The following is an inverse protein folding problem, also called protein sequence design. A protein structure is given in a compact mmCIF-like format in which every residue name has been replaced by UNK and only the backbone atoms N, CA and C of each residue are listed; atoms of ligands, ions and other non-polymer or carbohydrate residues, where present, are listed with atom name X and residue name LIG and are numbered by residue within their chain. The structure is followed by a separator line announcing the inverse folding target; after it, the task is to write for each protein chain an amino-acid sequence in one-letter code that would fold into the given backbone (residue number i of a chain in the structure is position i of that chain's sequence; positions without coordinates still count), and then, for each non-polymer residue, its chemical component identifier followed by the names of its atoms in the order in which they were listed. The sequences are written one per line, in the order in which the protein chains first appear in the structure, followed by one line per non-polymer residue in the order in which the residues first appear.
data_IF_111887954351
#
_entry.id   IF_111887954351
#
_cell.length_a   1.000
_cell.length_b   1.000
_cell.length_c   1.000
_cell.angle_alpha   90.00
_cell.angle_beta   90.00
_cell.angle_gamma   90.00
#
_symmetry.space_group_name_H-M   'P 1'
#
loop_
_entity.id
_entity.type
_entity.pdbx_description
1 polymer ?
#
# COMPACT_ATOMS: atom_id res chain seq x y z
N UNK A 1 -20.20 0.44 -13.91
CA UNK A 1 -20.33 -0.53 -12.27
C UNK A 1 -21.38 -0.46 -11.84
N UNK A 2 -21.80 -1.79 -11.33
CA UNK A 2 -22.93 -2.18 -10.47
C UNK A 2 -23.00 -0.84 -9.09
N UNK A 3 -23.80 -1.04 -8.43
CA UNK A 3 -23.67 0.03 -7.58
C UNK A 3 -23.33 -0.83 -5.91
N UNK A 4 -23.97 -2.17 -6.23
CA UNK A 4 -22.99 -3.05 -4.70
C UNK A 4 -21.11 -3.11 -5.18
N UNK A 5 -20.67 -3.11 -6.24
CA UNK A 5 -19.21 -2.82 -6.42
C UNK A 5 -18.86 -2.31 -6.05
N UNK A 6 -19.15 -0.73 -6.32
CA UNK A 6 -18.88 0.47 -5.52
C UNK A 6 -19.13 0.64 -4.58
N UNK A 7 -19.78 0.28 -4.17
CA UNK A 7 -20.26 0.25 -1.99
C UNK A 7 -18.95 -0.49 -1.71
N UNK A 8 -19.04 -1.87 -2.35
CA UNK A 8 -18.10 -2.95 -1.52
C UNK A 8 -16.17 -2.76 -1.85
N UNK A 9 -16.37 -1.36 -2.68
CA UNK A 9 -15.04 -1.08 -2.96
C UNK A 9 -14.92 -0.20 -1.68
N UNK A 10 -15.46 1.08 -1.36
CA UNK A 10 -15.65 1.88 -0.57
C UNK A 10 -15.24 1.06 0.55
N UNK A 11 -16.60 -0.14 0.75
CA UNK A 11 -16.61 -0.26 2.29
C UNK A 11 -14.58 -0.89 2.82
N UNK A 12 -14.31 -1.68 1.43
CA UNK A 12 -13.12 -2.44 2.05
C UNK A 12 -11.61 -1.21 2.03
N UNK A 13 -12.11 -0.48 0.90
CA UNK A 13 -10.79 0.88 0.92
C UNK A 13 -11.02 1.43 2.25
N UNK A 14 -12.42 2.16 2.86
CA UNK A 14 -12.45 2.93 4.12
C UNK A 14 -11.58 1.64 5.17
N UNK A 15 -11.96 0.96 5.38
CA UNK A 15 -11.01 -0.45 6.18
C UNK A 15 -9.85 -0.63 5.73
N UNK A 16 -8.83 -0.84 4.42
CA UNK A 16 -7.93 -0.65 4.95
C UNK A 16 -6.82 0.49 4.75
N UNK A 17 -7.54 1.92 4.60
CA UNK A 17 -7.12 3.17 5.55
C UNK A 17 -6.52 3.61 6.77
N UNK A 18 -7.70 2.53 7.66
CA UNK A 18 -8.01 3.22 8.63
C UNK A 18 -6.33 2.45 9.07
N UNK A 19 -6.08 1.37 8.79
CA UNK A 19 -4.46 0.28 9.13
C UNK A 19 -3.25 1.40 8.40
N UNK A 20 -2.77 1.84 9.75
CA UNK A 20 -1.34 2.98 8.90
C UNK A 20 -0.60 2.13 8.32
N UNK A 21 -0.42 1.99 6.76
CA UNK A 21 0.34 1.45 6.29
C UNK A 21 1.75 2.00 6.47
N UNK A 22 2.90 0.60 5.95
CA UNK A 22 4.30 1.22 6.14
C UNK A 22 4.80 2.55 5.88
N UNK A 23 4.42 3.45 5.17
CA UNK A 23 4.27 4.52 4.95
C UNK A 23 4.39 5.70 5.62
N UNK A 24 2.97 5.17 6.59
CA UNK A 24 2.81 6.15 7.64
C UNK A 24 3.34 5.91 8.84
N UNK A 25 3.51 4.46 9.13
CA UNK A 25 4.36 4.17 9.70
C UNK A 25 5.73 4.84 10.00
N UNK A 26 6.29 4.81 9.08
CA UNK A 26 7.91 5.08 8.62
C UNK A 26 7.48 6.97 9.23
N UNK A 27 6.98 7.41 8.44
CA UNK A 27 6.69 8.74 8.74
C UNK A 27 6.73 9.16 10.32
N UNK A 28 5.86 8.45 11.21
CA UNK A 28 5.36 8.38 12.42
C UNK A 28 6.89 8.05 13.28
N UNK A 29 7.73 7.46 13.02
CA UNK A 29 8.52 7.01 13.26
C UNK A 29 9.90 8.09 13.67
N UNK A 30 10.26 7.86 11.82
CA UNK A 30 10.98 9.13 12.00
C UNK A 30 10.81 10.83 12.20
N UNK A 31 9.16 11.33 12.56
CA UNK A 31 8.84 12.16 13.10
C UNK A 31 9.15 12.48 14.95
N UNK A 32 8.92 11.26 14.79
CA UNK A 32 8.54 11.13 16.38
C UNK A 32 10.45 10.60 17.10
N UNK A 33 11.62 10.39 16.60
CA UNK A 33 12.69 10.50 16.55
C UNK A 33 13.76 11.21 16.45
N UNK A 34 13.20 11.78 15.32
CA UNK A 34 14.61 13.30 15.10
C UNK A 34 13.55 14.36 14.74
N UNK A 35 12.12 15.06 15.05
CA UNK A 35 11.38 15.61 14.81
C UNK A 35 10.99 16.25 13.81
N UNK A 36 9.82 16.68 13.81
CA UNK A 36 8.83 16.66 12.34
C UNK A 36 9.31 17.38 11.27
N UNK A 37 10.86 18.14 11.31
CA UNK A 37 10.85 18.19 10.11
C UNK A 37 11.82 16.88 9.10
N UNK A 38 12.08 16.09 10.07
CA UNK A 38 12.59 14.90 9.42
C UNK A 38 11.38 14.37 9.13
N UNK A 39 9.93 14.33 9.75
CA UNK A 39 8.85 13.74 9.04
C UNK A 39 8.68 14.36 7.79
N UNK A 40 8.50 15.59 7.67
CA UNK A 40 8.26 16.06 6.67
C UNK A 40 9.42 15.95 5.61
N UNK A 41 10.64 16.23 5.38
CA UNK A 41 11.75 15.34 4.53
C UNK A 41 11.46 13.91 4.37
N UNK A 42 10.28 13.06 4.96
CA UNK A 42 10.15 11.59 5.05
C UNK A 42 8.97 11.70 3.88
N UNK A 43 7.89 12.40 4.42
CA UNK A 43 7.02 12.70 3.42
C UNK A 43 6.85 13.59 1.92
N UNK A 44 7.85 14.31 1.96
CA UNK A 44 8.48 15.02 0.61
C UNK A 44 9.17 13.70 -0.40
N UNK A 45 10.33 12.82 0.39
CA UNK A 45 10.66 11.95 -0.32
C UNK A 45 9.83 10.54 -0.97
N UNK A 46 9.10 10.42 -0.09
CA UNK A 46 8.08 9.43 -0.63
C UNK A 46 6.74 9.78 -1.22
N UNK A 47 6.09 11.39 -1.08
CA UNK A 47 5.30 11.45 -2.23
C UNK A 47 6.16 11.66 -3.60
N UNK A 48 7.30 12.49 -3.66
CA UNK A 48 8.63 12.37 -4.94
C UNK A 48 8.67 10.88 -5.85
N UNK A 49 8.88 9.83 -4.85
CA UNK A 49 8.80 8.34 -5.06
C UNK A 49 7.52 8.06 -5.79
N UNK A 50 7.05 8.29 -5.26
CA UNK A 50 4.99 7.67 -6.02
C UNK A 50 4.96 8.62 -7.13
N UNK A 51 5.11 9.62 -7.46
CA UNK A 51 4.93 10.81 -8.55
C UNK A 51 5.66 10.26 -9.46
N UNK A 52 7.37 9.47 -9.36
CA UNK A 52 8.28 9.18 -10.08
C UNK A 52 7.66 7.41 -11.00
N UNK A 53 7.09 6.78 -9.69
CA UNK A 53 6.59 5.51 -9.57
C UNK A 53 5.33 5.70 -10.83
N UNK A 54 4.43 6.42 -10.27
CA UNK A 54 3.08 6.44 -11.01
C UNK A 54 3.52 6.92 -12.46
N UNK A 55 4.52 8.08 -12.85
CA UNK A 55 4.85 8.42 -13.89
C UNK A 55 5.24 7.16 -15.15
N UNK A 56 6.23 6.82 -14.57
CA UNK A 56 6.71 5.07 -15.34
C UNK A 56 5.28 4.05 -15.55
N UNK A 57 4.48 4.06 -14.24
CA UNK A 57 3.35 2.90 -14.59
C UNK A 57 2.64 3.44 -15.94
N UNK A 58 2.40 4.56 -15.81
CA UNK A 58 1.16 5.25 -16.69
C UNK A 58 2.38 5.41 -18.12
N UNK A 59 3.43 5.43 -17.82
CA UNK A 59 4.14 5.63 -19.90
C UNK A 59 3.98 4.19 -20.31
N UNK A 60 4.40 3.05 -19.62
CA UNK A 60 4.42 1.72 -19.82
C UNK A 60 2.99 0.94 -19.61
N UNK A 61 2.05 1.60 -19.02
CA UNK A 61 0.74 0.49 -18.61
C UNK A 61 0.11 0.29 -20.30
N UNK A 62 0.39 0.89 -21.55
CA UNK A 62 -0.24 0.36 -22.81
C UNK A 62 0.04 -0.78 -22.82
N UNK A 63 1.27 -1.10 -23.40
CA UNK A 63 1.85 -1.88 -23.49
C UNK A 63 2.61 -3.01 -22.56
N UNK A 64 2.04 -2.61 -21.31
CA UNK A 64 2.39 -3.84 -20.44
C UNK A 64 0.41 -4.22 -20.14
N UNK A 65 -0.86 -3.83 -20.76
CA UNK A 65 -1.40 -4.47 -20.27
C UNK A 65 -2.02 -5.05 -21.96
N UNK A 66 -1.48 -4.96 -22.81
CA UNK A 66 -1.92 -5.97 -23.95
C UNK A 66 -1.01 -7.02 -24.18
N UNK A 67 0.02 -6.82 -23.34
CA UNK A 67 1.08 -8.59 -22.90
C UNK A 67 -0.14 -9.05 -21.83
N UNK A 68 -0.43 -8.20 -21.20
CA UNK A 68 -0.81 -9.30 -20.25
C UNK A 68 -2.30 -9.49 -19.82
N UNK A 69 -3.10 -9.12 -20.76
CA UNK A 69 -4.34 -9.54 -21.00
C UNK A 69 -4.92 -10.69 -20.74
N UNK A 70 -4.42 -11.42 -20.84
CA UNK A 70 -4.51 -12.95 -20.71
C UNK A 70 -3.96 -13.69 -19.32
N UNK A 71 -3.17 -13.04 -18.72
CA UNK A 71 -2.32 -13.57 -17.32
C UNK A 71 -3.17 -12.42 -16.62
N UNK A 72 -4.02 -11.45 -16.57
CA UNK A 72 -4.37 -10.18 -15.84
C UNK A 72 -5.11 -10.74 -14.35
N UNK A 73 -6.53 -11.95 -14.65
CA UNK A 73 -6.85 -12.46 -13.95
C UNK A 73 -5.82 -13.45 -13.21
N UNK A 74 -4.86 -14.48 -13.71
CA UNK A 74 -4.27 -15.17 -12.89
C UNK A 74 -3.30 -14.05 -11.75
N UNK A 75 -2.62 -13.12 -12.96
CA UNK A 75 -2.64 -12.25 -11.29
C UNK A 75 -3.11 -11.37 -10.31
N UNK A 76 -4.44 -11.17 -10.51
CA UNK A 76 -5.09 -10.76 -9.70
C UNK A 76 -5.65 -11.89 -8.93
N UNK A 77 -5.88 -13.12 -8.71
CA UNK A 77 -5.79 -13.86 -8.00
C UNK A 77 -4.80 -14.28 -7.15
N UNK A 78 -3.71 -14.49 -7.67
CA UNK A 78 -2.26 -14.61 -7.18
C UNK A 78 -2.31 -13.20 -6.30
N UNK A 79 -2.55 -11.94 -6.58
CA UNK A 79 -2.92 -11.19 -5.20
C UNK A 79 -3.46 -10.89 -4.40
N UNK A 80 -4.58 -11.59 -4.62
CA UNK A 80 -5.46 -12.10 -3.55
C UNK A 80 -5.37 -12.85 -2.95
N UNK A 81 -4.58 -14.35 -2.89
CA UNK A 81 -4.08 -14.93 -2.14
C UNK A 81 -2.46 -14.63 -1.41
N UNK A 82 -1.77 -13.81 -1.96
CA UNK A 82 -0.40 -13.04 -1.30
C UNK A 82 -1.01 -11.84 -0.07
N UNK A 83 -2.38 -11.29 -0.19
CA UNK A 83 -3.13 -10.34 0.40
C UNK A 83 -3.59 -11.34 1.70
N UNK A 84 -4.32 -12.30 1.55
CA UNK A 84 -4.52 -13.33 2.52
C UNK A 84 -3.31 -13.71 3.63
N UNK A 85 -2.40 -14.38 2.99
CA UNK A 85 -1.29 -14.99 3.37
C UNK A 85 -0.85 -13.68 4.32
N UNK A 86 -0.44 -12.43 3.66
CA UNK A 86 0.16 -11.53 4.91
C UNK A 86 -1.19 -10.84 5.81
N UNK A 87 -2.35 -11.17 5.45
CA UNK A 87 -3.12 -10.83 6.93
C UNK A 87 -3.26 -11.67 7.82
N UNK A 88 -3.01 -13.19 7.60
CA UNK A 88 -3.18 -13.81 8.13
C UNK A 88 -1.40 -13.94 8.82
N UNK A 89 -0.52 -13.65 8.16
CA UNK A 89 1.34 -13.83 9.21
C UNK A 89 0.78 -12.29 9.65
N UNK A 90 0.20 -11.09 9.39
CA UNK A 90 0.11 -9.85 10.59
C UNK A 90 -1.09 -10.83 11.93
N UNK A 91 -1.68 -11.54 11.95
CA UNK A 91 -2.43 -11.45 12.99
C UNK A 91 -1.93 -12.85 13.77
N UNK A 92 -0.65 -13.40 13.06
CA UNK A 92 0.42 -14.19 13.83
C UNK A 92 1.72 -14.09 14.45
N UNK A 93 1.61 -12.50 13.66
CA UNK A 93 3.02 -11.65 14.29
C UNK A 93 2.64 -11.32 15.65
N UNK A 94 4.33 -11.44 16.37
CA UNK A 94 4.70 -11.57 18.22
C UNK A 94 4.28 -9.65 18.31
N UNK A 95 3.75 -9.63 19.45
CA UNK A 95 4.11 -8.15 19.96
C UNK A 95 5.23 -7.91 19.91
N UNK A 96 4.83 -6.35 18.84
CA UNK A 96 6.17 -5.37 19.25
C UNK A 96 6.60 -5.24 20.20
N UNK A 97 7.36 -5.36 20.81
CA UNK A 97 8.07 -4.68 21.88
C UNK A 97 8.27 -3.05 21.85
N UNK A 98 7.42 -2.16 22.37
CA UNK A 98 8.16 -0.88 22.71
C UNK A 98 8.77 -0.36 23.30
N UNK A 99 9.30 -1.40 24.19
CA UNK A 99 10.45 -1.00 25.67
C UNK A 99 11.60 -0.57 25.02
N UNK A 100 11.94 -1.42 23.34
CA UNK A 100 13.18 -1.15 23.11
C UNK A 100 13.67 -0.34 22.09
N UNK A 101 12.98 0.85 22.11
CA UNK A 101 12.95 2.18 21.15
C UNK A 101 13.32 3.54 21.74
#
# INVERSE_FOLDING_TARGET
MSLELYLAFVAATAILILIPGPNVALIVANSVAHGSRFGLLTVAGTSSAVIIQLLLTVAGMTTFLSIMANWFEWLRWIGVAYLVYLGIRAWRAPPVDLTKA
#
